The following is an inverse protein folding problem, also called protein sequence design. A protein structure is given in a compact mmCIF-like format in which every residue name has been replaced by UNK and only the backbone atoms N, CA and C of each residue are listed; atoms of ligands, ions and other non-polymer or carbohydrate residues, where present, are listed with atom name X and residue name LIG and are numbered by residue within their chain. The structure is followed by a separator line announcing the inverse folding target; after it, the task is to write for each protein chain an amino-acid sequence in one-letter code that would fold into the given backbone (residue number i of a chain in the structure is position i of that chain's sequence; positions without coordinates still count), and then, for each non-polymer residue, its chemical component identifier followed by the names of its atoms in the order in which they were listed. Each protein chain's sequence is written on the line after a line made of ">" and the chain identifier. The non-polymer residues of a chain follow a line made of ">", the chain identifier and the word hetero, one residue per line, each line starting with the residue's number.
data_IF_845649172663
#
_entry.id   IF_845649172663
#
_cell.length_a   1.000
_cell.length_b   1.000
_cell.length_c   1.000
_cell.angle_alpha   90.00
_cell.angle_beta   90.00
_cell.angle_gamma   90.00
#
_symmetry.space_group_name_H-M   'P 1'
#
loop_
_entity.id
_entity.type
_entity.pdbx_description
1 polymer ?
#
# COMPACT_ATOMS: atom_id res chain seq x y z
N UNK A 1 -4.24 1.66 -23.69
CA UNK A 1 -4.43 1.25 -22.35
C UNK A 1 -3.86 -0.15 -22.05
N UNK A 2 -3.37 -0.39 -21.66
CA UNK A 2 -3.13 -2.01 -21.45
C UNK A 2 -3.55 -2.36 -19.78
N UNK A 3 -4.03 -3.18 -19.77
CA UNK A 3 -4.74 -3.44 -18.63
C UNK A 3 -3.47 -4.76 -18.07
N UNK A 4 -3.32 -4.25 -16.80
CA UNK A 4 -2.31 -5.56 -15.54
C UNK A 4 -3.61 -6.69 -16.06
N UNK A 5 -2.81 -7.62 -16.15
CA UNK A 5 -2.92 -9.26 -15.97
C UNK A 5 -2.32 -9.73 -14.85
N UNK A 6 -3.11 -10.37 -13.80
CA UNK A 6 -2.29 -10.86 -12.91
C UNK A 6 -1.45 -12.34 -13.31
N UNK A 7 -0.42 -12.78 -13.47
CA UNK A 7 -0.08 -14.20 -13.62
C UNK A 7 0.01 -15.46 -13.15
N UNK A 8 -0.39 -14.70 -11.54
CA UNK A 8 -0.80 -16.29 -10.44
C UNK A 8 -1.53 -15.75 -9.54
N UNK A 9 -2.37 -16.67 -9.29
CA UNK A 9 -3.29 -17.07 -8.14
C UNK A 9 -3.05 -15.89 -6.46
N UNK A 10 -3.53 -15.06 -6.10
CA UNK A 10 -3.17 -14.60 -4.83
C UNK A 10 -3.54 -15.52 -3.59
N UNK A 11 -4.37 -16.61 -3.69
CA UNK A 11 -4.26 -17.37 -2.96
C UNK A 11 -3.27 -19.15 -3.17
N UNK A 12 -3.40 -19.47 -4.32
CA UNK A 12 -3.01 -20.78 -4.70
C UNK A 12 -1.93 -20.98 -5.49
N UNK A 13 -1.52 -20.05 -6.06
CA UNK A 13 -0.26 -19.46 -7.08
C UNK A 13 -0.67 -20.06 -8.26
N UNK A 14 -1.73 -20.70 -8.76
CA UNK A 14 -2.39 -21.50 -10.27
C UNK A 14 -2.45 -20.12 -10.76
N UNK A 15 -2.15 -20.40 -12.67
CA UNK A 15 -1.97 -19.56 -13.15
C UNK A 15 -3.12 -19.64 -14.46
N UNK A 16 -4.41 -20.70 -14.13
CA UNK A 16 -5.61 -20.27 -14.65
C UNK A 16 -6.70 -19.06 -14.49
N UNK A 17 -6.03 -18.21 -14.55
CA UNK A 17 -6.94 -16.56 -14.20
C UNK A 17 -8.02 -16.22 -15.36
N UNK A 18 -9.00 -16.11 -15.01
CA UNK A 18 -10.44 -15.63 -16.61
C UNK A 18 -10.60 -14.11 -15.84
N UNK A 19 -11.28 -13.37 -16.64
CA UNK A 19 -11.74 -12.01 -16.16
C UNK A 19 -13.26 -12.57 -15.88
N UNK A 20 -13.57 -12.13 -14.46
CA UNK A 20 -14.68 -12.69 -13.99
C UNK A 20 -16.17 -11.24 -14.84
N UNK A 21 -16.97 -11.54 -15.00
CA UNK A 21 -18.20 -11.03 -15.92
C UNK A 21 -18.67 -10.23 -15.15
N UNK A 22 -19.08 -10.31 -13.48
CA UNK A 22 -19.82 -9.30 -12.85
C UNK A 22 -18.66 -7.80 -12.20
N UNK A 23 -17.56 -8.45 -11.45
CA UNK A 23 -16.91 -8.18 -11.09
C UNK A 23 -15.61 -7.19 -11.71
N UNK A 24 -14.91 -6.27 -11.67
CA UNK A 24 -13.58 -5.80 -12.42
C UNK A 24 -12.83 -6.32 -12.54
N UNK A 25 -12.73 -7.96 -11.94
CA UNK A 25 -11.42 -8.82 -11.00
C UNK A 25 -11.44 -10.11 -11.97
N UNK A 26 -11.01 -11.00 -11.63
CA UNK A 26 -10.78 -12.03 -11.54
C UNK A 26 -10.75 -13.23 -11.30
N UNK A 27 -11.12 -14.60 -12.03
CA UNK A 27 -11.41 -15.40 -11.11
C UNK A 27 -10.20 -16.50 -11.49
N UNK A 28 -10.31 -17.51 -10.34
CA UNK A 28 -9.06 -18.65 -10.49
C UNK A 28 -10.29 -19.91 -10.52
N UNK A 29 -9.74 -20.19 -11.75
CA UNK A 29 -10.69 -21.76 -11.97
C UNK A 29 -10.44 -23.23 -10.89
N UNK A 30 -8.98 -22.80 -10.84
CA UNK A 30 -8.06 -23.79 -9.59
C UNK A 30 -9.52 -23.85 -8.02
N UNK A 31 -9.01 -23.16 -7.82
CA UNK A 31 -9.39 -22.81 -6.48
C UNK A 31 -10.87 -21.82 -6.17
N UNK A 32 -11.68 -21.64 -7.33
CA UNK A 32 -12.67 -20.59 -7.34
C UNK A 32 -12.91 -19.17 -6.37
N UNK A 33 -11.77 -18.54 -6.27
CA UNK A 33 -11.93 -17.14 -5.48
C UNK A 33 -11.61 -16.56 -6.65
N UNK A 34 -13.10 -15.31 -6.51
CA UNK A 34 -12.72 -13.93 -7.34
C UNK A 34 -12.38 -12.96 -6.59
N UNK A 35 -11.09 -11.97 -7.21
CA UNK A 35 -10.59 -10.86 -6.86
C UNK A 35 -10.61 -9.98 -7.29
N UNK A 36 -10.18 -8.67 -7.00
CA UNK A 36 -10.20 -7.73 -8.45
C UNK A 36 -8.00 -6.80 -7.57
N UNK A 37 -7.81 -6.70 -8.89
CA UNK A 37 -6.37 -5.66 -8.93
C UNK A 37 -6.14 -4.37 -9.23
N UNK A 38 -6.11 -3.71 -8.17
CA UNK A 38 -6.49 -2.01 -7.90
C UNK A 38 -4.56 -1.47 -8.15
N UNK A 39 -4.80 -0.43 -8.41
CA UNK A 39 -2.97 0.16 -9.05
C UNK A 39 -3.88 1.69 -7.63
N UNK A 40 -2.53 1.61 -6.62
CA UNK A 40 -3.23 2.32 -5.40
C UNK A 40 -1.84 4.08 -5.56
N UNK A 41 -1.01 3.67 -6.17
CA UNK A 41 0.23 4.98 -6.69
C UNK A 41 1.79 4.02 -6.46
N UNK A 42 2.35 5.23 -6.45
CA UNK A 42 3.69 4.76 -6.27
C UNK A 42 4.11 4.78 -4.80
N UNK A 43 4.83 4.13 -4.37
CA UNK A 43 5.34 3.90 -2.80
C UNK A 43 6.74 4.57 -2.83
N UNK A 44 6.72 5.95 -2.75
CA UNK A 44 8.15 6.48 -2.10
C UNK A 44 8.06 6.68 -1.14
N UNK A 45 9.68 5.92 -0.04
CA UNK A 45 9.93 6.63 0.65
C UNK A 45 10.26 7.82 0.91
N UNK A 46 8.97 8.44 1.69
CA UNK A 46 9.09 9.70 1.81
C UNK A 46 10.21 9.87 3.06
N UNK A 47 11.24 9.87 3.25
CA UNK A 47 12.19 9.37 4.69
C UNK A 47 11.18 10.81 5.45
N UNK A 48 11.35 10.49 6.77
CA UNK A 48 10.79 11.03 7.81
C UNK A 48 11.40 12.53 8.18
N UNK A 49 10.21 13.67 7.38
CA UNK A 49 10.94 14.70 7.42
C UNK A 49 11.10 15.07 8.84
N UNK A 50 12.06 15.79 9.49
CA UNK A 50 12.66 15.86 10.91
C UNK A 50 11.78 17.43 10.94
N UNK A 51 10.65 17.19 10.68
CA UNK A 51 9.30 18.44 10.90
C UNK A 51 9.60 18.34 13.33
N UNK A 52 10.92 18.39 13.32
CA UNK A 52 10.98 18.99 15.02
C UNK A 52 12.41 19.72 15.16
N UNK A 53 12.39 20.72 14.73
CA UNK A 53 13.50 21.58 15.72
C UNK A 53 13.03 21.40 17.29
N UNK A 54 13.75 20.85 17.91
CA UNK A 54 13.17 20.82 19.58
C UNK A 54 13.64 22.50 19.61
N UNK A 55 11.77 23.48 20.54
CA UNK A 55 11.89 24.37 20.53
C UNK A 55 13.04 24.56 22.08
N UNK A 56 14.05 25.83 22.00
CA UNK A 56 14.87 25.98 22.68
C UNK A 56 14.54 25.60 24.38
N UNK A 57 14.80 25.12 25.02
CA UNK A 57 14.61 24.95 26.46
C UNK A 57 14.89 26.10 27.28
N UNK A 58 13.92 27.08 27.68
CA UNK A 58 14.31 28.39 28.21
C UNK A 58 14.97 28.15 29.49
N UNK A 59 16.13 28.44 29.81
CA UNK A 59 16.49 28.83 31.08
C UNK A 59 15.90 29.31 32.18
N UNK A 60 15.19 28.25 32.98
CA UNK A 60 14.71 28.96 34.47
C UNK A 60 15.91 29.88 35.02
N UNK A 61 15.85 31.67 34.76
CA UNK A 61 17.06 32.13 35.19
C UNK A 61 16.34 32.21 37.02
N UNK A 62 17.08 31.41 37.92
CA UNK A 62 17.22 31.37 39.37
C UNK A 62 17.71 33.17 39.67
N UNK A 63 16.57 34.04 40.26
CA UNK A 63 16.68 35.10 40.77
C UNK A 63 17.08 34.56 42.22
N UNK A 64 18.42 34.64 43.12
CA UNK A 64 18.19 34.64 44.45
C UNK A 64 18.29 36.18 44.99
N UNK A 65 16.70 36.13 45.70
CA UNK A 65 17.13 37.45 46.59
C UNK A 65 17.94 37.54 48.02
#
# INVERSE_FOLDING_TARGET
>A
MSRVVPYHCPYCGDEDLRPHAESKGYECRSCARVFTVRFHGLAFDEAPTPSAIPAPEEETGDEPH
#
